data_IF_924672662697
#
_entry.id   IF_924672662697
#
_cell.length_a   1.000
_cell.length_b   1.000
_cell.length_c   1.000
_cell.angle_alpha   90.00
_cell.angle_beta   90.00
_cell.angle_gamma   90.00
#
_symmetry.space_group_name_H-M   'P 1'
#
loop_
_entity.id
_entity.type
_entity.pdbx_description
1 polymer ?
#
# COMPACT_ATOMS: atom_id res chain seq x y z
N UNK A 1 12.48 11.17 -5.72
CA UNK A 1 11.18 10.80 -4.98
C UNK A 1 11.70 9.96 -3.89
N UNK A 2 11.29 9.95 -2.61
CA UNK A 2 11.93 9.04 -1.55
C UNK A 2 9.97 8.50 -1.25
N UNK A 3 10.17 7.12 -1.83
CA UNK A 3 9.10 5.85 -1.65
C UNK A 3 8.72 5.33 -0.26
N UNK A 4 8.14 5.30 0.35
CA UNK A 4 7.80 4.34 1.61
C UNK A 4 6.59 3.47 1.30
N UNK A 5 6.84 2.07 1.50
CA UNK A 5 5.81 0.91 1.55
C UNK A 5 5.36 0.84 3.00
N UNK A 6 4.03 0.81 3.61
CA UNK A 6 4.10 0.09 4.72
C UNK A 6 2.90 -0.55 5.25
N UNK A 7 2.44 -1.13 5.91
CA UNK A 7 1.16 -1.94 6.13
C UNK A 7 0.38 -2.03 7.27
N UNK A 8 -0.62 -1.50 7.23
CA UNK A 8 -1.62 -1.49 8.53
C UNK A 8 -2.57 -2.21 8.90
N UNK A 9 -3.15 -2.76 10.11
CA UNK A 9 -3.44 -3.48 10.51
C UNK A 9 -5.10 -2.80 11.02
N UNK A 10 -6.49 -2.36 10.40
CA UNK A 10 -7.30 -1.40 11.31
C UNK A 10 -7.91 -2.19 12.52
N UNK A 11 -8.20 -0.82 13.66
CA UNK A 11 -9.16 -1.21 14.70
C UNK A 11 -10.19 -1.53 14.79
N UNK A 12 -11.13 -0.77 13.50
CA UNK A 12 -12.14 -0.60 13.79
C UNK A 12 -13.18 -0.93 12.08
N UNK A 13 -14.08 -1.70 12.80
CA UNK A 13 -15.06 -2.18 11.63
C UNK A 13 -15.33 -3.73 11.55
N UNK A 14 -16.01 -4.17 10.71
CA UNK A 14 -16.27 -5.46 10.35
C UNK A 14 -15.15 -6.10 9.72
N UNK A 15 -14.84 -7.60 10.48
CA UNK A 15 -13.68 -7.91 10.20
C UNK A 15 -12.18 -7.25 10.07
N UNK A 16 -12.18 -6.42 10.93
CA UNK A 16 -11.15 -5.39 11.01
C UNK A 16 -9.84 -6.23 11.56
N UNK A 17 -9.89 -6.98 11.75
CA UNK A 17 -8.42 -8.30 12.18
C UNK A 17 -8.39 -8.84 11.15
N UNK A 18 -9.13 -9.45 10.39
CA UNK A 18 -8.84 -10.10 8.94
C UNK A 18 -8.55 -9.16 7.65
N UNK A 19 -8.40 -7.73 8.09
CA UNK A 19 -8.34 -6.59 6.72
C UNK A 19 -6.95 -6.48 7.10
N UNK A 20 -6.25 -6.15 5.80
CA UNK A 20 -4.47 -5.04 5.61
C UNK A 20 -4.63 -4.57 5.02
N UNK A 21 -4.28 -2.98 5.34
CA UNK A 21 -4.04 -1.84 4.07
C UNK A 21 -2.47 -1.80 4.03
N UNK A 22 -2.33 -2.14 2.74
CA UNK A 22 -1.13 -1.89 2.33
C UNK A 22 -0.85 -0.02 1.69
N UNK A 23 0.02 0.52 1.75
CA UNK A 23 0.27 1.46 1.62
C UNK A 23 1.86 2.06 0.95
N UNK A 24 1.59 2.60 -0.39
CA UNK A 24 2.71 3.32 -0.69
C UNK A 24 2.56 4.66 -0.81
N UNK A 25 3.62 5.50 -0.43
CA UNK A 25 3.86 7.19 -0.25
C UNK A 25 4.98 7.44 -1.51
N UNK A 26 4.77 8.50 -2.04
CA UNK A 26 5.21 9.68 -2.83
C UNK A 26 5.62 11.19 -2.32
N UNK A 27 6.54 11.16 -1.83
CA UNK A 27 6.75 12.25 -1.42
C UNK A 27 7.46 12.92 -2.59
N UNK A 28 7.29 14.49 -2.67
CA UNK A 28 7.53 15.85 -3.35
C UNK A 28 8.11 16.99 -2.59
N UNK A 29 8.57 17.92 -3.08
CA UNK A 29 8.68 19.53 -2.01
C UNK A 29 6.83 19.84 -2.10
N UNK A 30 6.16 19.39 -2.90
CA UNK A 30 5.15 20.39 -3.04
C UNK A 30 3.55 19.25 -2.46
N UNK A 31 3.97 17.97 -2.61
CA UNK A 31 2.61 16.96 -2.38
C UNK A 31 3.14 16.07 -2.33
N UNK A 32 2.60 15.47 -1.29
CA UNK A 32 2.28 13.40 -1.59
C UNK A 32 1.43 13.14 -2.17
N UNK A 33 1.77 11.84 -2.52
CA UNK A 33 0.56 10.97 -3.19
C UNK A 33 1.00 9.53 -2.40
N UNK A 34 -0.70 9.14 -1.98
CA UNK A 34 -0.42 7.61 -1.44
C UNK A 34 -1.42 6.71 -2.46
N UNK A 35 -0.82 5.46 -2.43
CA UNK A 35 -1.70 4.44 -2.89
C UNK A 35 -1.83 3.22 -1.69
N UNK A 36 -3.55 2.96 -1.77
CA UNK A 36 -4.07 2.06 -0.57
C UNK A 36 -4.56 0.90 -1.07
N UNK A 37 -3.96 -0.70 -1.06
CA UNK A 37 -4.25 -1.44 -1.58
C UNK A 37 -5.36 -2.13 0.52
N UNK A 38 -6.87 -2.14 0.39
CA UNK A 38 -7.36 -2.53 1.58
C UNK A 38 -7.96 -4.19 1.12
N UNK A 39 -7.03 -5.31 1.40
CA UNK A 39 -8.31 -6.63 1.04
C UNK A 39 -7.53 -7.63 2.56
N UNK A 40 -8.71 -8.60 2.41
CA UNK A 40 -8.50 -9.57 3.57
C UNK A 40 -7.03 -9.95 3.80
N UNK A 41 -6.50 -10.66 4.54
CA UNK A 41 -4.99 -11.30 5.07
C UNK A 41 -4.95 -12.64 3.82
N UNK A 42 -6.04 -13.20 3.84
CA UNK A 42 -5.72 -14.69 3.09
C UNK A 42 -5.55 -14.47 1.14
N UNK A 43 -6.30 -13.32 1.03
CA UNK A 43 -6.34 -12.88 -0.16
C UNK A 43 -4.83 -11.78 -0.85
N UNK A 44 -4.10 -11.56 0.40
CA UNK A 44 -3.27 -10.64 -0.45
C UNK A 44 -2.09 -11.23 -1.20
N UNK A 45 -2.07 -12.30 -1.12
CA UNK A 45 -0.63 -13.27 -2.03
C UNK A 45 -1.34 -13.39 -3.36
N UNK A 46 -2.46 -12.76 -3.83
CA UNK A 46 -3.17 -12.72 -4.72
C UNK A 46 -2.91 -10.83 -5.42
N UNK A 47 -3.25 -10.02 -4.32
CA UNK A 47 -3.08 -8.24 -4.73
C UNK A 47 -1.74 -7.87 -4.81
N UNK A 48 -1.21 -8.51 -4.04
CA UNK A 48 0.33 -7.69 -3.68
C UNK A 48 1.41 -7.39 -5.04
N UNK A 49 1.55 -8.52 -5.56
CA UNK A 49 1.90 -8.27 -7.34
C UNK A 49 1.59 -7.24 -8.26
N UNK A 50 0.17 -7.58 -7.67
CA UNK A 50 -0.43 -5.99 -8.58
C UNK A 50 -0.39 -4.80 -7.86
N UNK A 51 -0.36 -4.59 -6.80
CA UNK A 51 -0.09 -3.36 -6.08
C UNK A 51 1.27 -2.82 -6.32
N UNK A 52 2.33 -3.73 -5.87
CA UNK A 52 3.71 -3.39 -6.57
C UNK A 52 4.04 -3.44 -8.24
N UNK A 53 3.10 -3.68 -8.94
CA UNK A 53 3.58 -3.58 -10.34
C UNK A 53 3.21 -1.99 -10.40
N UNK A 54 1.70 -1.14 -9.64
CA UNK A 54 0.89 -0.15 -9.90
C UNK A 54 2.64 1.00 -8.96
N UNK A 55 3.10 0.42 -7.77
CA UNK A 55 3.50 1.14 -7.38
C UNK A 55 4.65 1.49 -8.08
N UNK A 56 5.64 0.51 -8.93
CA UNK A 56 6.60 0.77 -9.32
C UNK A 56 6.25 1.53 -10.54
N UNK A 57 5.25 1.04 -11.62
CA UNK A 57 4.61 2.15 -12.67
C UNK A 57 4.51 3.83 -12.32
N UNK A 58 4.33 4.05 -10.94
CA UNK A 58 4.02 5.47 -10.67
C UNK A 58 5.27 5.76 -10.09
N UNK A 59 6.49 5.20 -10.15
CA UNK A 59 7.58 5.48 -8.53
C UNK A 59 7.11 5.57 -7.49
N UNK A 60 5.97 5.14 -6.99
CA UNK A 60 5.61 5.78 -5.63
C UNK A 60 6.21 4.76 -4.33
N UNK A 61 7.83 4.31 -4.41
CA UNK A 61 8.22 3.36 -3.58
C UNK A 61 9.70 3.38 -3.66
N UNK A 62 10.08 3.05 -2.99
CA UNK A 62 11.74 2.49 -3.15
C UNK A 62 12.09 2.18 -4.15
N UNK A 63 12.83 2.11 -5.32
CA UNK A 63 13.42 1.15 -6.19
C UNK A 63 14.46 0.49 -5.57
N UNK A 64 14.55 -1.15 -5.52
CA UNK A 64 15.26 -2.22 -5.37
C UNK A 64 15.78 -2.42 -6.85
#
# INVERSE_FOLDING_TARGET
MKGQETVYSPKIGPDHERVRLYMALGDTPNYRISLTCATYVEDMPKALPLFRSIVKTMALGTSH
#
